data_IF_739755573452
#
_entry.id   IF_739755573452
#
_cell.length_a   1.000
_cell.length_b   1.000
_cell.length_c   1.000
_cell.angle_alpha   90.00
_cell.angle_beta   90.00
_cell.angle_gamma   90.00
#
_symmetry.space_group_name_H-M   'P 1'
#
loop_
_entity.id
_entity.type
_entity.pdbx_description
1 polymer ?
#
# COMPACT_ATOMS: atom_id res chain seq x y z
N UNK A 2 3.24 -23.91 -7.30
CA UNK A 2 3.94 -22.67 -7.01
C UNK A 2 3.28 -21.96 -5.85
N UNK A 3 4.05 -21.64 -4.84
CA UNK A 3 3.56 -20.92 -3.69
C UNK A 3 3.85 -19.45 -3.93
N UNK A 4 2.87 -18.75 -4.49
CA UNK A 4 2.94 -17.32 -4.74
C UNK A 4 2.23 -16.62 -3.60
N UNK A 5 2.98 -15.99 -2.71
CA UNK A 5 2.43 -15.36 -1.54
C UNK A 5 2.74 -13.88 -1.55
N UNK A 6 1.85 -13.11 -0.93
CA UNK A 6 1.99 -11.66 -0.90
C UNK A 6 1.13 -11.12 0.23
N UNK A 7 1.76 -10.48 1.21
CA UNK A 7 1.07 -9.97 2.37
C UNK A 7 1.22 -8.46 2.43
N UNK A 8 0.17 -7.79 2.91
CA UNK A 8 0.27 -6.39 3.29
C UNK A 8 -0.35 -6.15 4.67
N UNK A 9 0.23 -6.70 5.70
CA UNK A 9 -0.25 -6.46 7.06
C UNK A 9 0.38 -5.20 7.65
N UNK A 10 0.32 -4.10 6.92
CA UNK A 10 0.81 -2.85 7.44
C UNK A 10 0.00 -2.38 8.63
N UNK A 11 0.61 -1.52 9.44
CA UNK A 11 -0.04 -0.98 10.62
C UNK A 11 -1.06 0.09 10.28
N UNK A 12 -1.32 0.28 8.99
CA UNK A 12 -2.33 1.25 8.57
C UNK A 12 -1.81 2.65 8.44
N UNK A 14 -2.35 6.70 8.75
CA UNK A 14 -3.19 7.57 9.56
C UNK A 14 -2.72 9.02 9.54
N UNK A 15 -3.64 9.95 9.31
CA UNK A 15 -3.30 11.37 9.30
C UNK A 15 -4.11 12.06 10.38
N UNK A 16 -3.42 12.59 11.40
CA UNK A 16 -4.05 13.21 12.53
C UNK A 16 -3.87 14.73 12.44
N UNK A 17 -4.76 15.46 13.11
CA UNK A 17 -4.68 16.91 13.21
C UNK A 17 -5.22 17.34 14.57
N UNK A 18 -4.45 18.14 15.29
CA UNK A 18 -4.83 18.54 16.65
C UNK A 18 -4.71 20.04 16.87
N UNK B 2 -3.54 21.68 8.27
CA UNK B 2 -4.80 22.03 7.60
C UNK B 2 -5.23 21.00 6.57
N UNK B 3 -2.91 21.38 5.42
CA UNK B 3 -3.21 20.55 4.26
C UNK B 3 -2.41 19.26 4.36
N UNK B 4 -3.07 18.21 4.83
CA UNK B 4 -2.53 16.86 4.75
C UNK B 4 -3.02 16.22 3.46
N UNK B 5 -2.07 15.83 2.60
CA UNK B 5 -2.38 15.10 1.38
C UNK B 5 -1.58 13.81 1.39
N UNK B 6 -2.28 12.69 1.30
CA UNK B 6 -1.64 11.37 1.26
C UNK B 6 -2.13 10.64 0.03
N UNK B 7 -1.22 9.98 -0.66
CA UNK B 7 -1.50 9.42 -1.97
C UNK B 7 -0.96 8.00 -2.07
N UNK B 8 -1.78 7.09 -2.58
CA UNK B 8 -1.31 5.80 -3.07
C UNK B 8 -1.92 5.54 -4.44
N UNK B 9 -1.57 6.35 -5.46
CA UNK B 9 -1.98 6.05 -6.83
C UNK B 9 -0.95 5.19 -7.55
N UNK B 10 -0.48 4.15 -6.87
CA UNK B 10 0.42 3.21 -7.51
C UNK B 10 -0.39 2.18 -8.24
N UNK B 11 0.04 1.84 -9.46
CA UNK B 11 -0.62 0.79 -10.24
C UNK B 11 -0.75 -0.48 -9.42
N UNK B 12 -1.73 -1.31 -9.76
CA UNK B 12 -2.03 -2.46 -8.94
C UNK B 12 -0.89 -3.43 -8.73
N UNK B 14 0.15 -7.44 -8.67
CA UNK B 14 -0.39 -8.62 -9.35
C UNK B 14 0.51 -9.85 -9.24
N UNK B 15 -0.08 -11.02 -9.01
CA UNK B 15 0.65 -12.26 -9.18
C UNK B 15 0.08 -12.98 -10.38
N UNK B 16 0.96 -13.44 -11.25
CA UNK B 16 0.57 -14.08 -12.48
C UNK B 16 0.99 -15.54 -12.43
N UNK B 17 0.23 -16.38 -13.12
CA UNK B 17 0.61 -17.77 -13.36
C UNK B 17 0.11 -18.16 -14.74
N UNK B 18 1.03 -18.46 -15.65
CA UNK B 18 0.62 -18.97 -16.95
C UNK B 18 1.53 -20.11 -17.40
N UNK C 11 -3.67 -15.10 31.13
CA UNK C 11 -2.25 -14.88 31.29
C UNK C 11 -1.73 -13.70 30.51
N UNK C 12 -1.86 -12.51 31.09
CA UNK C 12 -1.32 -11.31 30.48
C UNK C 12 -2.31 -10.20 30.22
N UNK C 14 -3.06 -6.94 28.11
CA UNK C 14 -2.68 -6.43 26.80
C UNK C 14 -3.52 -5.23 26.41
N UNK C 15 -2.87 -4.14 26.01
CA UNK C 15 -3.56 -2.93 25.56
C UNK C 15 -3.05 -2.58 24.16
N UNK C 16 -3.65 -3.18 23.14
CA UNK C 16 -3.28 -2.90 21.77
C UNK C 16 -4.24 -1.87 21.21
N UNK C 17 -3.70 -0.79 20.65
CA UNK C 17 -4.48 0.18 19.92
C UNK C 17 -3.86 0.35 18.53
N UNK C 18 -4.66 0.17 17.50
CA UNK C 18 -4.19 0.31 16.14
C UNK C 18 -5.07 1.31 15.41
N UNK D 11 -4.80 14.77 -28.22
CA UNK D 11 -5.11 14.99 -29.62
C UNK D 11 -4.86 13.78 -30.50
N UNK D 12 -4.15 12.79 -29.96
CA UNK D 12 -3.84 11.59 -30.73
C UNK D 12 -4.51 10.35 -30.17
N UNK D 14 -4.42 6.55 -28.23
CA UNK D 14 -3.70 6.02 -27.08
C UNK D 14 -4.32 4.71 -26.62
N UNK D 15 -3.49 3.70 -26.36
CA UNK D 15 -4.01 2.41 -25.95
C UNK D 15 -3.23 1.93 -24.75
N UNK D 16 -3.93 1.63 -23.67
CA UNK D 16 -3.33 1.31 -22.38
C UNK D 16 -3.94 0.02 -21.86
N UNK D 17 -3.10 -0.81 -21.26
CA UNK D 17 -3.56 -1.98 -20.51
C UNK D 17 -2.98 -1.88 -19.10
N UNK D 18 -3.83 -1.60 -18.12
CA UNK D 18 -3.38 -1.48 -16.75
C UNK D 18 -3.98 -2.60 -15.93
N UNK E 11 0.94 -17.41 -61.21
CA UNK E 11 1.13 -16.96 -59.85
C UNK E 11 0.46 -15.62 -59.56
N UNK E 12 -0.56 -15.65 -58.72
CA UNK E 12 -1.30 -14.45 -58.39
C UNK E 12 -0.48 -13.36 -57.74
N UNK E 14 -0.13 -11.07 -55.26
CA UNK E 14 -0.58 -10.67 -53.94
C UNK E 14 0.12 -9.39 -53.53
N UNK E 15 -0.64 -8.30 -53.46
CA UNK E 15 -0.11 -7.00 -53.09
C UNK E 15 -0.96 -6.40 -51.98
N UNK E 16 -0.31 -6.04 -50.88
CA UNK E 16 -0.98 -5.35 -49.78
C UNK E 16 -0.19 -4.08 -49.49
N UNK E 17 -0.91 -2.99 -49.23
CA UNK E 17 -0.31 -1.70 -48.89
C UNK E 17 -0.85 -1.26 -47.55
N UNK E 18 0.03 -0.94 -46.63
CA UNK E 18 -0.38 -0.48 -45.32
C UNK E 18 0.23 0.90 -45.44
N UNK F 11 -7.51 27.16 18.22
CA UNK F 11 -7.21 27.73 19.52
C UNK F 11 -7.67 26.86 20.67
N UNK F 12 -8.00 25.62 20.37
CA UNK F 12 -8.52 24.71 21.38
C UNK F 12 -7.45 23.93 22.11
N UNK F 14 -6.26 19.90 23.37
CA UNK F 14 -6.42 18.47 23.09
C UNK F 14 -5.60 17.59 24.00
N UNK F 15 -6.25 16.70 24.73
CA UNK F 15 -5.59 15.71 25.57
C UNK F 15 -6.00 14.33 25.09
N UNK F 16 -5.04 13.58 24.57
CA UNK F 16 -5.30 12.27 23.97
C UNK F 16 -4.55 11.23 24.78
N UNK F 17 -5.31 10.35 25.42
CA UNK F 17 -4.75 9.22 26.16
C UNK F 17 -5.19 7.96 25.45
N UNK F 18 -4.24 7.18 24.97
CA UNK F 18 -4.55 5.87 24.43
C UNK F 18 -3.70 4.83 25.13
N UNK G 11 0.80 -10.46 44.17
CA UNK G 11 0.57 -9.06 43.84
C UNK G 11 -0.19 -8.87 42.54
N UNK G 12 -0.84 -7.73 42.40
CA UNK G 12 -1.62 -7.44 41.22
C UNK G 12 -1.27 -6.12 40.56
N UNK G 14 -2.56 -2.28 38.79
CA UNK G 14 -3.49 -1.18 39.02
C UNK G 14 -3.03 0.05 38.25
N UNK G 15 -3.97 0.91 37.84
CA UNK G 15 -3.57 2.15 37.18
C UNK G 15 -4.71 3.14 37.34
N UNK G 16 -4.34 4.43 37.42
CA UNK G 16 -5.30 5.49 37.69
C UNK G 16 -5.04 6.66 36.77
N UNK G 17 -6.07 7.06 36.02
CA UNK G 17 -6.10 8.36 35.37
C UNK G 17 -6.94 9.24 36.28
N UNK G 18 -6.29 9.91 37.23
CA UNK G 18 -7.08 10.58 38.25
C UNK G 18 -7.39 12.01 37.87
N UNK H 11 -12.33 29.96 31.17
CA UNK H 11 -11.44 30.88 31.84
C UNK H 11 -10.22 30.14 32.32
N UNK H 12 -9.88 29.04 31.66
CA UNK H 12 -8.71 28.23 32.06
C UNK H 12 -9.29 26.89 32.25
N UNK H 14 -9.06 24.38 34.17
CA UNK H 14 -8.27 24.08 35.34
C UNK H 14 -8.49 22.64 35.79
N UNK H 15 -7.40 21.88 35.92
CA UNK H 15 -7.47 20.48 36.31
C UNK H 15 -6.52 20.29 37.48
N UNK H 16 -7.03 20.42 38.70
CA UNK H 16 -6.18 20.40 39.89
C UNK H 16 -6.69 19.34 40.85
N UNK H 17 -5.77 18.53 41.36
CA UNK H 17 -6.09 17.41 42.22
C UNK H 17 -5.59 17.69 43.63
N UNK H 18 -6.35 17.25 44.62
CA UNK H 18 -6.00 17.46 46.02
C UNK H 18 -6.06 16.17 46.82
N UNK I 11 -7.00 16.92 61.07
CA UNK I 11 -7.56 15.60 61.18
C UNK I 11 -7.55 14.84 59.86
N UNK I 12 -6.62 15.20 58.98
CA UNK I 12 -6.50 14.57 57.69
C UNK I 12 -5.78 13.24 57.74
N UNK I 14 -5.37 10.42 55.13
CA UNK I 14 -5.56 9.93 53.77
C UNK I 14 -4.57 8.81 53.47
N UNK I 15 -5.05 7.58 53.42
CA UNK I 15 -4.23 6.43 53.07
C UNK I 15 -4.62 5.96 51.67
N UNK I 16 -3.71 6.13 50.72
CA UNK I 16 -3.91 5.71 49.35
C UNK I 16 -2.91 4.61 49.08
N UNK I 17 -3.41 3.40 48.87
CA UNK I 17 -2.56 2.22 48.67
C UNK I 17 -2.97 1.57 47.37
N UNK I 18 -2.02 1.46 46.44
CA UNK I 18 -2.30 0.88 45.15
C UNK I 18 -1.43 -0.34 44.92
N UNK J 11 -1.35 10.08 -40.26
CA UNK J 11 -1.17 9.46 -41.56
C UNK J 11 -1.38 7.96 -41.50
N UNK J 12 -2.51 7.54 -40.93
CA UNK J 12 -2.79 6.12 -40.80
C UNK J 12 -1.97 5.50 -39.69
N UNK J 14 -1.83 1.51 -38.98
CA UNK J 14 -2.43 0.25 -39.35
C UNK J 14 -1.65 -0.75 -38.54
N UNK J 15 -2.36 -1.60 -37.83
CA UNK J 15 -1.67 -2.58 -37.01
C UNK J 15 -2.33 -3.93 -37.24
N UNK J 16 -1.51 -4.96 -37.44
CA UNK J 16 -2.00 -6.26 -37.89
C UNK J 16 -1.46 -7.33 -36.98
N UNK J 17 -2.34 -8.21 -36.50
CA UNK J 17 -1.96 -9.40 -35.75
C UNK J 17 -2.57 -10.61 -36.45
N UNK J 18 -1.72 -11.49 -36.96
CA UNK J 18 -2.20 -12.74 -37.53
C UNK J 18 -1.24 -13.86 -37.19
N UNK K 11 -0.23 -34.05 -32.90
CA UNK K 11 -0.77 -32.81 -32.38
C UNK K 11 0.19 -31.64 -32.55
N UNK K 12 0.08 -30.66 -31.66
CA UNK K 12 0.94 -29.49 -31.71
C UNK K 12 0.36 -28.36 -32.53
N UNK K 14 0.00 -25.18 -34.80
CA UNK K 14 0.75 -24.78 -35.98
C UNK K 14 0.20 -23.48 -36.55
N UNK K 15 0.85 -22.36 -36.23
CA UNK K 15 0.37 -21.05 -36.68
C UNK K 15 1.11 -20.58 -37.92
N UNK K 16 0.92 -21.31 -39.01
CA UNK K 16 1.48 -20.89 -40.30
C UNK K 16 0.73 -19.68 -40.81
N UNK K 17 1.45 -18.81 -41.52
CA UNK K 17 0.79 -17.76 -42.29
C UNK K 17 1.44 -17.70 -43.67
N UNK K 18 0.78 -18.31 -44.64
CA UNK K 18 1.20 -18.22 -46.03
C UNK K 18 0.74 -16.89 -46.57
N UNK L 11 2.56 -30.08 -22.97
CA UNK L 11 1.70 -29.87 -21.82
C UNK L 11 1.20 -28.44 -21.72
N UNK L 12 2.09 -27.52 -21.43
CA UNK L 12 1.74 -26.13 -21.30
C UNK L 12 2.21 -25.27 -22.47
N UNK L 14 1.14 -21.50 -24.14
CA UNK L 14 0.30 -20.32 -23.97
C UNK L 14 0.92 -19.06 -24.56
N UNK L 15 0.14 -18.37 -25.39
CA UNK L 15 0.56 -17.12 -26.00
C UNK L 15 -0.34 -16.01 -25.49
N UNK L 16 0.28 -14.90 -25.06
CA UNK L 16 -0.43 -13.82 -24.40
C UNK L 16 0.06 -12.50 -24.97
N UNK L 17 -0.84 -11.76 -25.64
CA UNK L 17 -0.49 -10.53 -26.33
C UNK L 17 -1.43 -9.42 -25.86
N UNK L 18 -0.86 -8.29 -25.50
CA UNK L 18 -1.64 -7.12 -25.15
C UNK L 18 -0.91 -5.85 -25.55
N UNK M 2 7.87 -23.37 -6.73
CA UNK M 2 8.58 -22.13 -6.45
C UNK M 2 7.90 -21.39 -5.33
N UNK M 3 8.68 -21.06 -4.31
CA UNK M 3 8.18 -20.31 -3.18
C UNK M 3 8.48 -18.85 -3.44
N UNK M 4 7.51 -18.15 -4.02
CA UNK M 4 7.60 -16.74 -4.30
C UNK M 4 6.87 -16.01 -3.17
N UNK M 5 7.62 -15.37 -2.29
CA UNK M 5 7.07 -14.71 -1.13
C UNK M 5 7.39 -13.22 -1.17
N UNK M 6 6.51 -12.44 -0.58
CA UNK M 6 6.65 -10.98 -0.57
C UNK M 6 5.78 -10.43 0.54
N UNK M 7 6.41 -9.77 1.51
CA UNK M 7 5.71 -9.24 2.66
C UNK M 7 5.86 -7.72 2.69
N UNK M 8 4.82 -7.04 3.15
CA UNK M 8 4.92 -5.62 3.51
C UNK M 8 4.29 -5.37 4.87
N UNK M 9 4.86 -5.90 5.92
CA UNK M 9 4.37 -5.63 7.28
C UNK M 9 5.01 -4.37 7.85
N UNK M 10 4.95 -3.28 7.10
CA UNK M 10 5.45 -2.02 7.59
C UNK M 10 4.63 -1.52 8.77
N UNK M 11 5.25 -0.64 9.57
CA UNK M 11 4.58 -0.08 10.73
C UNK M 11 3.57 0.98 10.36
N UNK M 12 3.33 1.15 9.08
CA UNK M 12 2.33 2.10 8.63
C UNK M 12 2.86 3.51 8.47
N UNK M 14 2.33 7.57 8.71
CA UNK M 14 1.50 8.47 9.50
C UNK M 14 1.98 9.91 9.45
N UNK M 15 1.06 10.83 9.19
CA UNK M 15 1.41 12.25 9.16
C UNK M 15 0.60 12.97 10.22
N UNK M 16 1.29 13.51 11.23
CA UNK M 16 0.64 14.16 12.35
C UNK M 16 0.84 15.67 12.24
N UNK M 17 -0.05 16.41 12.88
CA UNK M 17 0.04 17.88 12.95
C UNK M 17 -0.52 18.33 14.30
N UNK M 18 0.26 19.14 15.03
CA UNK M 18 -0.14 19.57 16.36
C UNK M 18 -0.01 21.07 16.56
N UNK N 2 2.39 23.30 7.82
CA UNK N 2 1.17 23.66 7.11
C UNK N 2 0.75 22.63 6.07
N UNK N 3 1.71 22.14 5.30
CA UNK N 3 1.41 21.30 4.14
C UNK N 3 2.22 20.00 4.26
N UNK N 4 1.55 18.96 4.73
CA UNK N 4 2.09 17.61 4.68
C UNK N 4 1.62 16.95 3.39
N UNK N 5 2.56 16.54 2.55
CA UNK N 5 2.26 15.81 1.34
C UNK N 5 3.06 14.52 1.36
N UNK N 6 2.37 13.39 1.29
CA UNK N 6 3.01 12.08 1.26
C UNK N 6 2.52 11.33 0.05
N UNK N 7 3.44 10.66 -0.64
CA UNK N 7 3.16 10.09 -1.95
C UNK N 7 3.71 8.67 -2.01
N UNK N 8 2.89 7.76 -2.52
CA UNK N 8 3.36 6.45 -3.00
C UNK N 8 2.76 6.18 -4.37
N UNK N 9 3.12 6.98 -5.39
CA UNK N 9 2.72 6.67 -6.76
C UNK N 9 3.74 5.79 -7.46
N UNK N 10 4.22 4.76 -6.77
CA UNK N 10 5.12 3.81 -7.39
C UNK N 10 4.30 2.76 -8.11
N UNK N 11 4.75 2.41 -9.33
CA UNK N 11 4.10 1.36 -10.09
C UNK N 11 3.96 0.09 -9.27
N UNK N 12 2.98 -0.74 -9.59
CA UNK N 12 2.67 -1.89 -8.76
C UNK N 12 3.82 -2.84 -8.54
N UNK N 14 4.86 -6.85 -8.43
CA UNK N 14 4.33 -8.04 -9.08
C UNK N 14 5.23 -9.27 -8.95
N UNK N 15 4.64 -10.43 -8.71
CA UNK N 15 5.37 -11.68 -8.86
C UNK N 15 4.81 -12.42 -10.07
N UNK N 16 5.69 -12.88 -10.92
CA UNK N 16 5.30 -13.54 -12.15
C UNK N 16 5.73 -15.00 -12.07
N UNK N 17 4.98 -15.85 -12.76
CA UNK N 17 5.36 -17.23 -12.98
C UNK N 17 4.87 -17.65 -14.36
N UNK N 18 5.79 -17.95 -15.26
CA UNK N 18 5.39 -18.49 -16.56
C UNK N 18 6.30 -19.63 -16.98
N UNK O 11 0.89 -13.91 31.28
CA UNK O 11 2.31 -13.68 31.47
C UNK O 11 2.83 -12.49 30.69
N UNK O 12 2.67 -11.30 31.25
CA UNK O 12 3.22 -10.10 30.65
C UNK O 12 2.22 -8.99 30.37
N UNK O 14 1.48 -5.76 28.20
CA UNK O 14 1.88 -5.26 26.90
C UNK O 14 1.03 -4.07 26.48
N UNK O 15 1.68 -2.98 26.09
CA UNK O 15 0.99 -1.78 25.62
C UNK O 15 1.53 -1.43 24.24
N UNK O 16 0.96 -2.04 23.21
CA UNK O 16 1.35 -1.77 21.84
C UNK O 16 0.39 -0.75 21.25
N UNK O 17 0.94 0.33 20.70
CA UNK O 17 0.16 1.29 19.94
C UNK O 17 0.81 1.45 18.57
N UNK O 18 0.03 1.25 17.53
CA UNK O 18 0.52 1.39 16.17
C UNK O 18 -0.35 2.37 15.42
N UNK P 11 -0.11 15.22 -28.20
CA UNK P 11 -0.43 15.43 -29.59
C UNK P 11 -0.18 14.23 -30.47
N UNK P 12 0.54 13.25 -29.94
CA UNK P 12 0.85 12.04 -30.71
C UNK P 12 0.20 10.81 -30.15
N UNK P 14 0.33 7.01 -28.22
CA UNK P 14 1.06 6.47 -27.07
C UNK P 14 0.45 5.16 -26.60
N UNK P 15 1.29 4.16 -26.35
CA UNK P 15 0.78 2.86 -25.94
C UNK P 15 1.57 2.39 -24.73
N UNK P 16 0.87 2.08 -23.65
CA UNK P 16 1.49 1.76 -22.38
C UNK P 16 0.89 0.47 -21.85
N UNK P 17 1.74 -0.36 -21.24
CA UNK P 17 1.29 -1.52 -20.50
C UNK P 17 1.88 -1.42 -19.09
N UNK P 18 1.03 -1.14 -18.12
CA UNK P 18 1.49 -1.02 -16.74
C UNK P 18 0.90 -2.15 -15.92
N UNK Q 11 5.68 -17.81 -60.71
CA UNK Q 11 5.92 -17.33 -59.36
C UNK Q 11 5.24 -16.00 -59.09
N UNK Q 12 4.25 -16.02 -58.20
CA UNK Q 12 3.49 -14.83 -57.89
C UNK Q 12 4.33 -13.71 -57.29
N UNK Q 14 4.72 -11.36 -54.87
CA UNK Q 14 4.30 -10.94 -53.54
C UNK Q 14 4.99 -9.63 -53.20
N UNK Q 15 4.21 -8.56 -53.11
CA UNK Q 15 4.74 -7.24 -52.79
C UNK Q 15 3.93 -6.63 -51.66
N UNK Q 16 4.59 -6.23 -50.60
CA UNK Q 16 3.96 -5.52 -49.49
C UNK Q 16 4.73 -4.24 -49.25
N UNK Q 17 4.00 -3.16 -48.99
CA UNK Q 17 4.60 -1.85 -48.71
C UNK Q 17 4.09 -1.39 -47.36
N UNK Q 18 5.00 -1.03 -46.47
CA UNK Q 18 4.63 -0.55 -45.15
C UNK Q 18 5.20 0.84 -45.33
N UNK R 11 -2.89 28.52 17.76
CA UNK R 11 -2.60 29.11 19.05
C UNK R 11 -3.06 28.25 20.22
N UNK R 12 -3.38 27.00 19.93
CA UNK R 12 -3.90 26.09 20.94
C UNK R 12 -2.82 25.33 21.68
N UNK R 14 -1.61 21.33 22.99
CA UNK R 14 -1.76 19.90 22.72
C UNK R 14 -0.93 19.03 23.65
N UNK R 15 -1.58 18.14 24.38
CA UNK R 15 -0.91 17.18 25.24
C UNK R 15 -1.31 15.78 24.77
N UNK R 16 -0.33 15.03 24.26
CA UNK R 16 -0.58 13.71 23.67
C UNK R 16 0.18 12.69 24.50
N UNK R 17 -0.57 11.81 25.15
CA UNK R 17 -0.02 10.69 25.91
C UNK R 17 -0.44 9.42 25.20
N UNK R 18 0.53 8.64 24.74
CA UNK R 18 0.24 7.33 24.19
C UNK R 18 1.09 6.30 24.93
N UNK S 11 5.46 -8.98 44.46
CA UNK S 11 5.23 -7.60 44.10
C UNK S 11 4.48 -7.44 42.79
N UNK S 12 3.82 -6.30 42.62
CA UNK S 12 3.04 -6.05 41.43
C UNK S 12 3.38 -4.74 40.74
N UNK S 14 2.08 -0.95 38.88
CA UNK S 14 1.13 0.15 39.07
C UNK S 14 1.59 1.37 38.28
N UNK S 15 0.66 2.21 37.85
CA UNK S 15 1.05 3.42 37.16
C UNK S 15 -0.10 4.42 37.28
N UNK S 16 0.26 5.70 37.33
CA UNK S 16 -0.71 6.78 37.58
C UNK S 16 -0.45 7.92 36.62
N UNK S 17 -1.48 8.30 35.87
CA UNK S 17 -1.51 9.59 35.17
C UNK S 17 -2.36 10.48 36.07
N UNK S 18 -1.72 11.17 37.00
CA UNK S 18 -2.52 11.86 37.99
C UNK S 18 -2.83 13.28 37.58
N UNK T 11 -7.80 31.26 30.77
CA UNK T 11 -6.91 32.20 31.41
C UNK T 11 -5.69 31.47 31.90
N UNK T 12 -5.34 30.35 31.26
CA UNK T 12 -4.17 29.56 31.66
C UNK T 12 -4.76 28.22 31.88
N UNK T 14 -4.52 25.75 33.84
CA UNK T 14 -3.72 25.46 35.02
C UNK T 14 -3.94 24.03 35.49
N UNK T 15 -2.85 23.28 35.64
CA UNK T 15 -2.91 21.87 36.05
C UNK T 15 -1.96 21.70 37.22
N UNK T 16 -2.46 21.86 38.44
CA UNK T 16 -1.61 21.87 39.62
C UNK T 16 -2.12 20.83 40.61
N UNK T 17 -1.19 20.03 41.13
CA UNK T 17 -1.50 18.91 42.01
C UNK T 17 -1.00 19.23 43.41
N UNK T 18 -1.76 18.80 44.42
CA UNK T 18 -1.41 19.04 45.80
C UNK T 18 -1.46 17.76 46.63
N UNK U 11 -2.40 18.82 60.69
CA UNK U 11 -2.97 17.50 60.83
C UNK U 11 -2.95 16.70 59.54
N UNK U 12 -2.01 17.03 58.66
CA UNK U 12 -1.89 16.36 57.38
C UNK U 12 -1.17 15.03 57.48
N UNK U 14 -0.75 12.13 54.96
CA UNK U 14 -0.92 11.59 53.62
C UNK U 14 0.06 10.47 53.36
N UNK U 15 -0.43 9.24 53.35
CA UNK U 15 0.39 8.08 53.04
C UNK U 15 0.02 7.57 51.65
N UNK U 16 0.93 7.71 50.71
CA UNK U 16 0.74 7.24 49.35
C UNK U 16 1.74 6.12 49.11
N UNK U 17 1.23 4.91 48.94
CA UNK U 17 2.07 3.73 48.79
C UNK U 17 1.68 3.04 47.49
N UNK U 18 2.63 2.90 46.59
CA UNK U 18 2.36 2.27 45.30
C UNK U 18 3.24 1.05 45.12
N UNK V 11 3.58 10.25 -40.51
CA UNK V 11 3.67 9.61 -41.81
C UNK V 11 3.44 8.12 -41.71
N UNK V 12 2.34 7.72 -41.09
CA UNK V 12 2.05 6.30 -40.93
C UNK V 12 2.91 5.68 -39.85
N UNK V 14 3.02 1.70 -39.09
CA UNK V 14 2.38 0.45 -39.41
C UNK V 14 3.18 -0.56 -38.64
N UNK V 15 2.50 -1.38 -37.88
CA UNK V 15 3.20 -2.37 -37.08
C UNK V 15 2.53 -3.71 -37.27
N UNK V 16 3.31 -4.75 -37.48
CA UNK V 16 2.77 -6.04 -37.89
C UNK V 16 3.35 -7.13 -36.99
N UNK V 17 2.48 -7.98 -36.47
CA UNK V 17 2.87 -9.16 -35.73
C UNK V 17 2.22 -10.36 -36.37
N UNK V 18 3.02 -11.26 -36.91
CA UNK V 18 2.51 -12.51 -37.44
C UNK V 18 3.45 -13.65 -37.12
N UNK W 11 4.52 -34.09 -32.03
CA UNK W 11 3.98 -32.82 -31.56
C UNK W 11 4.93 -31.66 -31.75
N UNK W 12 4.81 -30.65 -30.90
CA UNK W 12 5.67 -29.48 -30.97
C UNK W 12 5.11 -28.38 -31.84
N UNK W 14 4.80 -25.28 -34.22
CA UNK W 14 5.58 -24.92 -35.39
C UNK W 14 5.04 -23.65 -36.02
N UNK W 15 5.68 -22.52 -35.74
CA UNK W 15 5.20 -21.22 -36.23
C UNK W 15 5.98 -20.79 -37.47
N UNK W 16 5.81 -21.56 -38.55
CA UNK W 16 6.39 -21.19 -39.83
C UNK W 16 5.65 -19.99 -40.40
N UNK W 17 6.38 -19.15 -41.13
CA UNK W 17 5.74 -18.12 -41.94
C UNK W 17 6.41 -18.10 -43.30
N UNK W 18 5.77 -18.75 -44.27
CA UNK W 18 6.22 -18.70 -45.65
C UNK W 18 5.78 -17.39 -46.25
N UNK X 11 6.98 -29.77 -22.09
CA UNK X 11 6.10 -29.50 -20.98
C UNK X 11 5.60 -28.07 -20.93
N UNK X 12 6.52 -27.15 -20.66
CA UNK X 12 6.19 -25.74 -20.58
C UNK X 12 6.71 -24.93 -21.75
N UNK X 14 5.76 -21.20 -23.57
CA UNK X 14 4.95 -20.00 -23.45
C UNK X 14 5.61 -18.77 -24.08
N UNK X 15 4.86 -18.08 -24.94
CA UNK X 15 5.32 -16.86 -25.58
C UNK X 15 4.44 -15.72 -25.12
N UNK X 16 5.07 -14.62 -24.72
CA UNK X 16 4.37 -13.50 -24.11
C UNK X 16 4.90 -12.20 -24.71
N UNK X 17 4.03 -11.47 -25.41
CA UNK X 17 4.43 -10.27 -26.13
C UNK X 17 3.51 -9.13 -25.74
N UNK X 18 4.09 -7.99 -25.40
CA UNK X 18 3.32 -6.80 -25.09
C UNK X 18 4.09 -5.56 -25.52
N UNK Y 2 12.47 -22.65 -6.26
CA UNK Y 2 13.19 -21.41 -6.02
C UNK Y 2 12.51 -20.66 -4.89
N UNK Y 3 13.30 -20.31 -3.89
CA UNK Y 3 12.81 -19.55 -2.76
C UNK Y 3 13.10 -18.08 -3.06
N UNK Y 4 12.12 -17.40 -3.65
CA UNK Y 4 12.21 -15.99 -3.95
C UNK Y 4 11.48 -15.24 -2.83
N UNK Y 5 12.24 -14.59 -1.97
CA UNK Y 5 11.68 -13.90 -0.82
C UNK Y 5 12.00 -12.43 -0.88
N UNK Y 6 11.12 -11.62 -0.30
CA UNK Y 6 11.25 -10.18 -0.32
C UNK Y 6 10.41 -9.60 0.79
N UNK Y 7 11.03 -8.93 1.74
CA UNK Y 7 10.34 -8.37 2.89
C UNK Y 7 10.48 -6.86 2.89
N UNK Y 8 9.44 -6.16 3.34
CA UNK Y 8 9.54 -4.74 3.67
C UNK Y 8 8.91 -4.46 5.04
N UNK Y 9 9.49 -4.98 6.09
CA UNK Y 9 9.01 -4.69 7.45
C UNK Y 9 9.65 -3.41 7.99
N UNK Y 10 9.58 -2.34 7.22
CA UNK Y 10 10.09 -1.07 7.69
C UNK Y 10 9.28 -0.55 8.87
N UNK Y 11 9.88 0.34 9.64
CA UNK Y 11 9.23 0.92 10.80
C UNK Y 11 8.21 1.97 10.42
N UNK Y 12 7.96 2.12 9.12
CA UNK Y 12 6.96 3.06 8.67
C UNK Y 12 7.48 4.47 8.49
N UNK Y 14 6.95 8.53 8.64
CA UNK Y 14 6.12 9.44 9.43
C UNK Y 14 6.60 10.88 9.35
N UNK Y 15 5.68 11.80 9.08
CA UNK Y 15 6.02 13.22 9.03
C UNK Y 15 5.22 13.96 10.09
N UNK Y 16 5.91 14.52 11.08
CA UNK Y 16 5.26 15.20 12.19
C UNK Y 16 5.46 16.69 12.04
N UNK Y 17 4.57 17.45 12.68
CA UNK Y 17 4.66 18.91 12.73
C UNK Y 17 4.10 19.39 14.07
N UNK Y 18 4.87 20.21 14.78
CA UNK Y 18 4.49 20.65 16.11
C UNK Y 18 4.62 22.16 16.27
N UNK Z 2 6.76 24.14 7.54
CA UNK Z 2 5.55 24.50 6.80
C UNK Z 2 5.15 23.46 5.77
N UNK Z 3 6.13 22.96 5.03
CA UNK Z 3 5.85 22.10 3.87
C UNK Z 3 6.65 20.81 4.04
N UNK Z 4 5.98 19.77 4.50
CA UNK Z 4 6.52 18.42 4.48
C UNK Z 4 6.08 17.74 3.19
N UNK Z 5 7.03 17.34 2.37
CA UNK Z 5 6.76 16.58 1.16
C UNK Z 5 7.56 15.29 1.23
N UNK Z 6 6.87 14.15 1.15
CA UNK Z 6 7.52 12.85 1.15
C UNK Z 6 7.05 12.08 -0.07
N UNK Z 7 7.99 11.41 -0.72
CA UNK Z 7 7.74 10.81 -2.02
C UNK Z 7 8.28 9.40 -2.07
N UNK Z 8 7.47 8.47 -2.58
CA UNK Z 8 7.95 7.16 -3.02
C UNK Z 8 7.39 6.87 -4.40
N UNK Z 9 7.76 7.65 -5.42
CA UNK Z 9 7.38 7.32 -6.80
C UNK Z 9 8.43 6.45 -7.47
N UNK Z 10 8.89 5.42 -6.76
CA UNK Z 10 9.80 4.46 -7.35
C UNK Z 10 9.01 3.41 -8.07
N UNK Z 11 9.47 3.04 -9.27
CA UNK Z 11 8.84 1.97 -10.03
C UNK Z 11 8.69 0.72 -9.19
N UNK Z 12 7.72 -0.12 -9.52
CA UNK Z 12 7.39 -1.25 -8.68
C UNK Z 12 8.53 -2.20 -8.43
N UNK Z 14 9.57 -6.21 -8.24
CA UNK Z 14 9.05 -7.41 -8.89
C UNK Z 14 9.94 -8.63 -8.73
N UNK Z 15 9.34 -9.79 -8.48
CA UNK Z 15 10.08 -11.04 -8.60
C UNK Z 15 9.55 -11.81 -9.80
N UNK Z 16 10.45 -12.28 -10.62
CA UNK Z 16 10.09 -12.95 -11.85
C UNK Z 16 10.52 -14.40 -11.75
N UNK Z 17 9.77 -15.27 -12.44
CA UNK Z 17 10.16 -16.66 -12.64
C UNK Z 17 9.69 -17.08 -14.02
N UNK Z 18 10.64 -17.40 -14.90
CA UNK Z 18 10.26 -17.96 -16.19
C UNK Z 18 11.18 -19.10 -16.58
N UNK AA 11 5.14 -12.76 31.40
CA UNK AA 11 6.56 -12.56 31.59
C UNK AA 11 7.12 -11.39 30.80
N UNK AA 12 7.00 -10.20 31.35
CA UNK AA 12 7.58 -9.01 30.74
C UNK AA 12 6.61 -7.88 30.45
N UNK AA 14 5.95 -4.64 28.28
CA UNK AA 14 6.36 -4.16 26.97
C UNK AA 14 5.54 -2.95 26.55
N UNK AA 15 6.22 -1.88 26.14
CA UNK AA 15 5.57 -0.66 25.67
C UNK AA 15 6.11 -0.34 24.28
N UNK AA 16 5.51 -0.94 23.25
CA UNK AA 16 5.91 -0.69 21.88
C UNK AA 16 4.98 0.35 21.28
N UNK AA 17 5.55 1.41 20.74
CA UNK AA 17 4.80 2.38 19.97
C UNK AA 17 5.45 2.52 18.60
N UNK AA 18 4.66 2.33 17.55
CA UNK AA 18 5.15 2.45 16.19
C UNK AA 18 4.30 3.46 15.44
N UNK BA 11 4.63 15.18 -28.92
CA UNK BA 11 4.33 15.31 -30.33
C UNK BA 11 4.61 14.05 -31.13
N UNK BA 12 5.34 13.12 -30.53
CA UNK BA 12 5.67 11.88 -31.22
C UNK BA 12 5.03 10.66 -30.59
N UNK BA 14 5.19 6.99 -28.42
CA UNK BA 14 5.92 6.54 -27.23
C UNK BA 14 5.32 5.26 -26.69
N UNK BA 15 6.17 4.29 -26.37
CA UNK BA 15 5.68 3.01 -25.88
C UNK BA 15 6.47 2.63 -24.65
N UNK BA 16 5.75 2.38 -23.55
CA UNK BA 16 6.36 2.15 -22.26
C UNK BA 16 5.78 0.88 -21.65
N UNK BA 17 6.62 0.10 -20.99
CA UNK BA 17 6.19 -1.02 -20.18
C UNK BA 17 6.76 -0.82 -18.77
N UNK BA 18 5.89 -0.49 -17.83
CA UNK BA 18 6.33 -0.29 -16.46
C UNK BA 18 5.75 -1.36 -15.57
N UNK CA 11 10.60 -18.16 -60.54
CA UNK CA 11 10.80 -17.67 -59.18
C UNK CA 11 10.15 -16.34 -58.94
N UNK CA 12 9.13 -16.32 -58.08
CA UNK CA 12 8.40 -15.10 -57.80
C UNK CA 12 9.24 -14.01 -57.17
N UNK CA 14 9.62 -11.66 -54.75
CA UNK CA 14 9.17 -11.23 -53.44
C UNK CA 14 9.89 -9.94 -53.07
N UNK CA 15 9.14 -8.84 -53.02
CA UNK CA 15 9.70 -7.54 -52.69
C UNK CA 15 8.86 -6.91 -51.59
N UNK CA 16 9.51 -6.51 -50.50
CA UNK CA 16 8.85 -5.80 -49.42
C UNK CA 16 9.66 -4.53 -49.16
N UNK CA 17 8.96 -3.42 -48.92
CA UNK CA 17 9.56 -2.13 -48.63
C UNK CA 17 9.03 -1.65 -47.29
N UNK CA 18 9.92 -1.31 -46.38
CA UNK CA 18 9.52 -0.83 -45.08
C UNK CA 18 10.14 0.55 -45.23
N UNK DA 11 1.73 29.64 17.44
CA UNK DA 11 2.02 30.26 18.73
C UNK DA 11 1.58 29.42 19.91
N UNK DA 12 1.26 28.15 19.65
CA UNK DA 12 0.75 27.26 20.67
C UNK DA 12 1.84 26.52 21.42
N UNK DA 14 3.08 22.55 22.80
CA UNK DA 14 2.94 21.12 22.55
C UNK DA 14 3.79 20.28 23.50
N UNK DA 15 3.14 19.39 24.25
CA UNK DA 15 3.82 18.45 25.13
C UNK DA 15 3.44 17.04 24.68
N UNK DA 16 4.41 16.29 24.18
CA UNK DA 16 4.18 14.96 23.61
C UNK DA 16 4.94 13.95 24.46
N UNK DA 17 4.20 13.08 25.13
CA UNK DA 17 4.77 11.99 25.90
C UNK DA 17 4.35 10.70 25.23
N UNK DA 18 5.33 9.92 24.77
CA UNK DA 18 5.04 8.59 24.25
C UNK DA 18 5.90 7.58 25.00
N UNK EA 11 9.87 -7.28 44.68
CA UNK EA 11 9.66 -5.90 44.27
C UNK EA 11 8.89 -5.78 42.97
N UNK EA 12 8.26 -4.63 42.77
CA UNK EA 12 7.46 -4.40 41.58
C UNK EA 12 7.83 -3.12 40.85
N UNK EA 14 6.58 0.64 38.87
CA UNK EA 14 5.66 1.76 39.04
C UNK EA 14 6.14 2.94 38.21
N UNK EA 15 5.22 3.79 37.76
CA UNK EA 15 5.63 4.97 37.02
C UNK EA 15 4.51 6.00 37.13
N UNK EA 16 4.88 7.28 37.13
CA UNK EA 16 3.95 8.37 37.36
C UNK EA 16 4.23 9.49 36.35
N UNK EA 17 3.19 9.85 35.60
CA UNK EA 17 3.18 11.12 34.87
C UNK EA 17 2.37 12.06 35.74
N UNK EA 18 3.03 12.78 36.64
CA UNK EA 18 2.27 13.52 37.63
C UNK EA 18 1.98 14.93 37.17
N UNK FA 11 -3.31 32.52 30.29
CA UNK FA 11 -2.46 33.48 30.94
C UNK FA 11 -1.23 32.79 31.45
N UNK FA 12 -0.84 31.67 30.83
CA UNK FA 12 0.33 30.91 31.26
C UNK FA 12 -0.22 29.56 31.49
N UNK FA 14 0.04 27.12 33.48
CA UNK FA 14 0.83 26.86 34.68
C UNK FA 14 0.64 25.43 35.16
N UNK FA 15 1.73 24.71 35.33
CA UNK FA 15 1.70 23.30 35.76
C UNK FA 15 2.64 23.18 36.95
N UNK FA 16 2.11 23.33 38.15
CA UNK FA 16 2.95 23.37 39.34
C UNK FA 16 2.45 22.33 40.34
N UNK FA 17 3.38 21.56 40.88
CA UNK FA 17 3.09 20.45 41.78
C UNK FA 17 3.56 20.79 43.18
N UNK FA 18 2.80 20.36 44.17
CA UNK FA 18 3.13 20.62 45.56
C UNK FA 18 3.09 19.35 46.41
N UNK GA 11 2.28 20.82 60.00
CA UNK GA 11 1.70 19.50 60.21
C UNK GA 11 1.72 18.63 58.97
N UNK GA 12 2.66 18.92 58.07
CA UNK GA 12 2.78 18.18 56.83
C UNK GA 12 3.50 16.86 56.99
N UNK GA 14 3.92 13.84 54.63
CA UNK GA 14 3.74 13.23 53.33
C UNK GA 14 4.73 12.09 53.13
N UNK GA 15 4.24 10.86 53.18
CA UNK GA 15 5.06 9.68 52.94
C UNK GA 15 4.68 9.11 51.58
N UNK GA 16 5.60 9.20 50.63
CA UNK GA 16 5.41 8.66 49.29
C UNK GA 16 6.41 7.53 49.12
N UNK GA 17 5.90 6.30 49.01
CA UNK GA 17 6.75 5.12 48.92
C UNK GA 17 6.35 4.36 47.66
N UNK GA 18 7.30 4.17 46.77
CA UNK GA 18 7.03 3.48 45.52
C UNK GA 18 7.91 2.25 45.40
N UNK HA 11 8.48 10.09 -41.05
CA UNK HA 11 8.57 9.39 -42.32
C UNK HA 11 8.34 7.89 -42.17
N UNK HA 12 7.24 7.52 -41.54
CA UNK HA 12 6.94 6.12 -41.32
C UNK HA 12 7.79 5.54 -40.22
N UNK HA 14 7.90 1.59 -39.30
CA UNK HA 14 7.27 0.33 -39.58
C UNK HA 14 8.06 -0.64 -38.76
N UNK HA 15 7.37 -1.43 -37.97
CA UNK HA 15 8.08 -2.39 -37.12
C UNK HA 15 7.39 -3.73 -37.26
N UNK HA 16 8.17 -4.79 -37.43
CA UNK HA 16 7.64 -6.10 -37.79
C UNK HA 16 8.21 -7.14 -36.85
N UNK HA 17 7.34 -7.97 -36.29
CA UNK HA 17 7.72 -9.12 -35.50
C UNK HA 17 7.07 -10.35 -36.11
N UNK HA 18 7.88 -11.27 -36.60
CA UNK HA 18 7.36 -12.54 -37.08
C UNK HA 18 8.31 -13.67 -36.72
N UNK IA 11 9.25 -33.79 -31.35
CA UNK IA 11 8.71 -32.53 -30.91
C UNK IA 11 9.67 -31.37 -31.12
N UNK IA 12 9.55 -30.35 -30.28
CA UNK IA 12 10.40 -29.18 -30.37
C UNK IA 12 9.85 -28.09 -31.26
N UNK IA 14 9.55 -25.03 -33.70
CA UNK IA 14 10.34 -24.70 -34.88
C UNK IA 14 9.81 -23.43 -35.52
N UNK IA 15 10.45 -22.29 -35.25
CA UNK IA 15 9.98 -21.01 -35.77
C UNK IA 15 10.76 -20.60 -37.03
N UNK IA 16 10.59 -21.39 -38.08
CA UNK IA 16 11.19 -21.04 -39.37
C UNK IA 16 10.45 -19.85 -39.96
N UNK IA 17 11.19 -19.03 -40.70
CA UNK IA 17 10.55 -18.02 -41.54
C UNK IA 17 11.22 -18.04 -42.91
N UNK IA 18 10.58 -18.69 -43.86
CA UNK IA 18 11.05 -18.67 -45.24
C UNK IA 18 10.61 -17.37 -45.86
N UNK JA 11 11.47 -29.45 -21.34
CA UNK JA 11 10.54 -29.17 -20.26
C UNK JA 11 10.07 -27.73 -20.23
N UNK JA 12 10.98 -26.82 -19.93
CA UNK JA 12 10.66 -25.41 -19.87
C UNK JA 12 11.23 -24.61 -21.03
N UNK JA 14 10.39 -20.88 -22.89
CA UNK JA 14 9.59 -19.67 -22.82
C UNK JA 14 10.28 -18.45 -23.42
N UNK JA 15 9.58 -17.77 -24.32
CA UNK JA 15 10.08 -16.56 -24.94
C UNK JA 15 9.18 -15.39 -24.53
N UNK JA 16 9.81 -14.30 -24.10
CA UNK JA 16 9.10 -13.17 -23.52
C UNK JA 16 9.66 -11.88 -24.12
N UNK JA 17 8.83 -11.16 -24.85
CA UNK JA 17 9.26 -9.95 -25.56
C UNK JA 17 8.33 -8.80 -25.20
N UNK JA 18 8.92 -7.68 -24.85
CA UNK JA 18 8.15 -6.46 -24.58
C UNK JA 18 8.94 -5.23 -24.98
N UNK KA 2 -1.42 -24.46 -7.85
CA UNK KA 2 -0.71 -23.23 -7.54
C UNK KA 2 -1.39 -22.54 -6.38
N UNK KA 3 -0.61 -22.25 -5.36
CA UNK KA 3 -1.10 -21.54 -4.18
C UNK KA 3 -0.82 -20.07 -4.40
N UNK KA 4 -1.80 -19.37 -4.95
CA UNK KA 4 -1.72 -17.93 -5.17
C UNK KA 4 -2.45 -17.26 -4.02
N UNK KA 5 -1.69 -16.65 -3.12
CA UNK KA 5 -2.26 -16.04 -1.93
C UNK KA 5 -1.94 -14.54 -1.92
N UNK KA 6 -2.82 -13.79 -1.27
CA UNK KA 6 -2.69 -12.34 -1.23
C UNK KA 6 -3.55 -11.84 -0.08
N UNK KA 7 -2.92 -11.22 0.91
CA UNK KA 7 -3.61 -10.72 2.08
C UNK KA 7 -3.48 -9.21 2.17
N UNK KA 8 -4.53 -8.55 2.66
CA UNK KA 8 -4.43 -7.15 3.06
C UNK KA 8 -5.05 -6.95 4.45
N UNK KA 9 -4.47 -7.52 5.47
CA UNK KA 9 -4.95 -7.30 6.84
C UNK KA 9 -4.32 -6.05 7.45
N UNK KA 10 -4.39 -4.94 6.74
CA UNK KA 10 -3.89 -3.70 7.28
C UNK KA 10 -4.71 -3.25 8.48
N UNK KA 11 -4.09 -2.40 9.30
CA UNK KA 11 -4.75 -1.88 10.49
C UNK KA 11 -5.78 -0.82 10.18
N UNK KA 12 -6.03 -0.61 8.89
CA UNK KA 12 -7.04 0.36 8.49
C UNK KA 12 -6.52 1.78 8.40
N UNK KA 14 -7.07 5.82 8.78
CA UNK KA 14 -7.91 6.68 9.61
C UNK KA 14 -7.44 8.13 9.61
N UNK KA 15 -8.36 9.06 9.39
CA UNK KA 15 -8.03 10.48 9.41
C UNK KA 15 -8.84 11.15 10.51
N UNK KA 16 -8.15 11.66 11.54
CA UNK KA 16 -8.79 12.26 12.68
C UNK KA 16 -8.60 13.77 12.63
N UNK KA 17 -9.50 14.49 13.30
CA UNK KA 17 -9.42 15.94 13.43
C UNK KA 17 -9.97 16.34 14.79
N UNK KA 18 -9.19 17.13 15.54
CA UNK KA 18 -9.58 17.50 16.90
C UNK KA 18 -9.47 19.00 17.15
N UNK LA 2 -8.54 20.76 8.55
CA UNK LA 2 -9.79 21.12 7.89
C UNK LA 2 -10.23 20.11 6.84
N UNK LA 3 -7.67 20.52 5.73
CA UNK LA 3 -7.97 19.72 4.55
C UNK LA 3 -7.16 18.42 4.63
N UNK LA 4 -7.84 17.36 5.06
CA UNK LA 4 -7.29 16.01 4.96
C UNK LA 4 -7.77 15.40 3.65
N UNK LA 5 -6.83 15.03 2.79
CA UNK LA 5 -7.12 14.33 1.55
C UNK LA 5 -6.33 13.04 1.54
N UNK LA 6 -7.02 11.91 1.42
CA UNK LA 6 -6.39 10.60 1.35
C UNK LA 6 -6.88 9.90 0.11
N UNK LA 7 -5.96 9.26 -0.60
CA UNK LA 7 -6.23 8.73 -1.92
C UNK LA 7 -5.70 7.31 -2.04
N UNK LA 8 -6.52 6.41 -2.58
CA UNK LA 8 -6.04 5.12 -3.10
C UNK LA 8 -6.64 4.90 -4.48
N UNK LA 9 -6.28 5.72 -5.47
CA UNK LA 9 -6.67 5.47 -6.86
C UNK LA 9 -5.65 4.62 -7.58
N UNK LA 10 -5.18 3.56 -6.93
CA UNK LA 10 -4.28 2.64 -7.58
C UNK LA 10 -5.09 1.62 -8.34
N UNK LA 11 -4.66 1.31 -9.56
CA UNK LA 11 -5.29 0.28 -10.37
C UNK LA 11 -5.45 -1.00 -9.59
N UNK LA 12 -6.42 -1.83 -9.95
CA UNK LA 12 -6.74 -3.00 -9.15
C UNK LA 12 -5.59 -3.97 -8.97
N UNK LA 14 -4.57 -7.98 -9.00
CA UNK LA 14 -5.10 -9.15 -9.69
C UNK LA 14 -4.21 -10.38 -9.60
N UNK LA 15 -4.81 -11.55 -9.41
CA UNK LA 15 -4.08 -12.79 -9.59
C UNK LA 15 -4.63 -13.49 -10.83
N UNK LA 16 -3.75 -13.93 -11.68
CA UNK LA 16 -4.14 -14.54 -12.94
C UNK LA 16 -3.72 -16.00 -12.91
N UNK LA 17 -4.48 -16.82 -13.63
CA UNK LA 17 -4.09 -18.20 -13.91
C UNK LA 17 -4.58 -18.56 -15.30
N UNK LA 18 -3.66 -18.85 -16.21
CA UNK LA 18 -4.05 -19.33 -17.52
C UNK LA 18 -3.14 -20.46 -17.98
N UNK MA 11 -8.43 -16.48 30.94
CA UNK MA 11 -7.01 -16.26 31.14
C UNK MA 11 -6.48 -15.06 30.38
N UNK MA 12 -6.62 -13.88 30.97
CA UNK MA 12 -6.07 -12.68 30.39
C UNK MA 12 -7.06 -11.56 30.12
N UNK MA 14 -7.76 -8.28 28.02
CA UNK MA 14 -7.35 -7.76 26.73
C UNK MA 14 -8.19 -6.56 26.33
N UNK MA 15 -7.53 -5.46 25.95
CA UNK MA 15 -8.21 -4.25 25.50
C UNK MA 15 -7.67 -3.88 24.12
N UNK MA 16 -8.24 -4.48 23.09
CA UNK MA 16 -7.83 -4.17 21.72
C UNK MA 16 -8.78 -3.15 21.14
N UNK MA 17 -8.22 -2.06 20.62
CA UNK MA 17 -9.00 -1.08 19.87
C UNK MA 17 -8.34 -0.89 18.50
N UNK MA 18 -9.12 -1.08 17.45
CA UNK MA 18 -8.62 -0.91 16.10
C UNK MA 18 -9.48 0.08 15.37
N UNK NA 11 -9.40 14.40 -28.72
CA UNK NA 11 -9.69 14.57 -30.12
C UNK NA 11 -9.42 13.31 -30.95
N UNK NA 12 -8.72 12.36 -30.36
CA UNK NA 12 -8.40 11.13 -31.08
C UNK NA 12 -9.07 9.91 -30.48
N UNK NA 14 -8.99 6.19 -28.39
CA UNK NA 14 -8.28 5.71 -27.21
C UNK NA 14 -8.90 4.42 -26.69
N UNK NA 15 -8.07 3.42 -26.39
CA UNK NA 15 -8.60 2.15 -25.93
C UNK NA 15 -7.82 1.72 -24.70
N UNK NA 16 -8.55 1.46 -23.61
CA UNK NA 16 -7.95 1.20 -22.32
C UNK NA 16 -8.56 -0.07 -21.74
N UNK NA 17 -7.73 -0.87 -21.09
CA UNK NA 17 -8.20 -2.00 -20.30
C UNK NA 17 -7.64 -1.86 -18.90
N UNK NA 18 -8.51 -1.53 -17.95
CA UNK NA 18 -8.06 -1.36 -16.58
C UNK NA 18 -8.67 -2.44 -15.71
N UNK OA 11 -3.84 -17.17 -61.58
CA UNK OA 11 -3.62 -16.72 -60.22
C UNK OA 11 -4.31 -15.41 -59.90
N UNK OA 12 -5.31 -15.46 -59.02
CA UNK OA 12 -6.07 -14.28 -58.67
C UNK OA 12 -5.25 -13.18 -58.03
N UNK OA 14 -4.90 -10.92 -55.53
CA UNK OA 14 -5.32 -10.54 -54.19
C UNK OA 14 -4.65 -9.24 -53.79
N UNK OA 15 -5.43 -8.18 -53.69
CA UNK OA 15 -4.92 -6.87 -53.31
C UNK OA 15 -5.75 -6.31 -52.18
N UNK OA 16 -5.08 -5.93 -51.08
CA UNK OA 16 -5.73 -5.27 -49.97
C UNK OA 16 -4.97 -3.98 -49.68
N UNK OA 17 -5.71 -2.92 -49.39
CA UNK OA 17 -5.13 -1.62 -49.06
C UNK OA 17 -5.65 -1.20 -47.69
N UNK OA 18 -4.74 -0.87 -46.79
CA UNK OA 18 -5.13 -0.44 -45.46
C UNK OA 18 -4.57 0.96 -45.59
N UNK PA 11 -12.31 26.09 18.55
CA UNK PA 11 -12.02 26.65 19.86
C UNK PA 11 -12.49 25.77 21.00
N UNK PA 12 -12.82 24.53 20.68
CA UNK PA 12 -13.33 23.60 21.66
C UNK PA 12 -12.26 22.81 22.38
N UNK PA 14 -11.07 18.77 23.60
CA UNK PA 14 -11.22 17.35 23.29
C UNK PA 14 -10.40 16.46 24.19
N UNK PA 15 -11.06 15.55 24.90
CA UNK PA 15 -10.39 14.55 25.74
C UNK PA 15 -10.79 13.18 25.23
N UNK PA 16 -9.83 12.44 24.70
CA UNK PA 16 -10.07 11.15 24.08
C UNK PA 16 -9.33 10.09 24.89
N UNK PA 17 -10.08 9.20 25.51
CA UNK PA 17 -9.52 8.06 26.23
C UNK PA 17 -9.95 6.80 25.50
N UNK PA 18 -9.00 6.03 25.02
CA UNK PA 18 -9.30 4.73 24.44
C UNK PA 18 -8.44 3.68 25.14
N UNK QA 11 -3.66 -11.89 44.02
CA UNK QA 11 -3.90 -10.49 43.70
C UNK QA 11 -4.69 -10.28 42.43
N UNK QA 12 -5.34 -9.13 42.31
CA UNK QA 12 -6.16 -8.83 41.15
C UNK QA 12 -5.81 -7.51 40.50
N UNK QA 14 -7.14 -3.64 38.80
CA UNK QA 14 -8.06 -2.54 39.06
C UNK QA 14 -7.61 -1.30 38.30
N UNK QA 15 -8.55 -0.44 37.93
CA UNK QA 15 -8.17 0.80 37.27
C UNK QA 15 -9.30 1.80 37.46
N UNK QA 16 -8.92 3.08 37.54
CA UNK QA 16 -9.86 4.15 37.86
C UNK QA 16 -9.62 5.33 36.93
N UNK QA 17 -10.66 5.74 36.23
CA UNK QA 17 -10.70 7.05 35.58
C UNK QA 17 -11.51 7.92 36.53
N UNK QA 18 -10.84 8.57 37.46
CA UNK QA 18 -11.59 9.24 38.50
C UNK QA 18 -11.90 10.69 38.15
N UNK RA 11 -17.01 28.82 31.78
CA UNK RA 11 -16.11 29.72 32.46
C UNK RA 11 -14.90 28.96 32.89
N UNK RA 12 -14.56 27.87 32.21
CA UNK RA 12 -13.40 27.05 32.55
C UNK RA 12 -13.99 25.71 32.72
N UNK RA 14 -13.76 23.15 34.58
CA UNK RA 14 -12.93 22.81 35.73
C UNK RA 14 -13.17 21.36 36.13
N UNK RA 15 -12.09 20.59 36.23
CA UNK RA 15 -12.15 19.17 36.59
C UNK RA 15 -11.19 18.95 37.74
N UNK RA 16 -11.68 19.05 38.97
CA UNK RA 16 -10.81 19.00 40.13
C UNK RA 16 -11.31 17.92 41.08
N UNK RA 17 -10.39 17.09 41.56
CA UNK RA 17 -10.69 15.94 42.40
C UNK RA 17 -10.17 16.19 43.79
N UNK RA 18 -10.92 15.72 44.79
CA UNK RA 18 -10.54 15.90 46.18
C UNK RA 18 -10.59 14.58 46.95
N UNK SA 11 -11.49 15.14 61.40
CA UNK SA 11 -12.03 13.80 61.49
C UNK SA 11 -12.04 13.06 60.17
N UNK SA 12 -11.14 13.44 59.28
CA UNK SA 12 -11.05 12.83 57.97
C UNK SA 12 -10.30 11.51 57.98
N UNK SA 14 -9.92 8.74 55.32
CA UNK SA 14 -10.13 8.25 53.96
C UNK SA 14 -9.13 7.16 53.63
N UNK SA 15 -9.60 5.92 53.57
CA UNK SA 15 -8.77 4.79 53.19
C UNK SA 15 -9.18 4.34 51.79
N UNK SA 16 -8.30 4.53 50.83
CA UNK SA 16 -8.53 4.12 49.46
C UNK SA 16 -7.52 3.03 49.14
N UNK SA 17 -8.01 1.82 48.94
CA UNK SA 17 -7.15 0.66 48.70
C UNK SA 17 -7.58 0.02 47.40
N UNK SA 18 -6.66 -0.07 46.45
CA UNK SA 18 -6.95 -0.64 45.15
C UNK SA 18 -6.07 -1.83 44.89
N UNK TA 11 -6.12 10.01 -40.47
CA UNK TA 11 -5.91 9.40 -41.77
C UNK TA 11 -6.11 7.90 -41.72
N UNK TA 12 -7.26 7.46 -41.20
CA UNK TA 12 -7.53 6.04 -41.09
C UNK TA 12 -6.75 5.41 -39.95
N UNK TA 14 -6.62 1.42 -39.25
CA UNK TA 14 -7.20 0.16 -39.65
C UNK TA 14 -6.45 -0.84 -38.83
N UNK TA 15 -7.18 -1.69 -38.14
CA UNK TA 15 -6.52 -2.67 -37.30
C UNK TA 15 -7.16 -4.02 -37.56
N UNK TA 16 -6.33 -5.05 -37.74
CA UNK TA 16 -6.80 -6.34 -38.21
C UNK TA 16 -6.29 -7.43 -37.27
N UNK TA 17 -7.19 -8.31 -36.85
CA UNK TA 17 -6.83 -9.50 -36.09
C UNK TA 17 -7.40 -10.70 -36.81
N UNK TA 18 -6.53 -11.57 -37.29
CA UNK TA 18 -6.98 -12.82 -37.88
C UNK TA 18 -6.04 -13.95 -37.52
N UNK UA 11 -5.13 -34.30 -33.10
CA UNK UA 11 -5.69 -33.06 -32.62
C UNK UA 11 -4.75 -31.88 -32.77
N UNK UA 12 -4.89 -30.89 -31.90
CA UNK UA 12 -4.04 -29.71 -31.94
C UNK UA 12 -4.60 -28.60 -32.79
N UNK UA 14 -4.92 -25.45 -35.11
CA UNK UA 14 -4.13 -25.06 -36.27
C UNK UA 14 -4.68 -23.78 -36.87
N UNK UA 15 -4.05 -22.65 -36.56
CA UNK UA 15 -4.53 -21.35 -37.02
C UNK UA 15 -3.77 -20.87 -38.25
N UNK UA 16 -3.90 -21.63 -39.34
CA UNK UA 16 -3.32 -21.23 -40.62
C UNK UA 16 -4.06 -20.02 -41.16
N UNK UA 17 -3.34 -19.16 -41.87
CA UNK UA 17 -3.97 -18.12 -42.66
C UNK UA 17 -3.30 -18.07 -44.03
N UNK UA 18 -3.92 -18.70 -45.01
CA UNK UA 18 -3.45 -18.63 -46.39
C UNK UA 18 -3.91 -17.30 -46.96
N UNK VA 11 -2.26 -30.41 -23.65
CA UNK VA 11 -3.12 -30.21 -22.50
C UNK VA 11 -3.63 -28.80 -22.36
N UNK VA 12 -2.74 -27.88 -22.05
CA UNK VA 12 -3.09 -26.48 -21.90
C UNK VA 12 -2.62 -25.60 -23.03
N UNK VA 14 -3.69 -21.79 -24.62
CA UNK VA 14 -4.52 -20.63 -24.42
C UNK VA 14 -3.91 -19.34 -24.99
N UNK VA 15 -4.69 -18.64 -25.80
CA UNK VA 15 -4.27 -17.38 -26.39
C UNK VA 15 -5.17 -16.27 -25.85
N UNK VA 16 -4.55 -15.18 -25.39
CA UNK VA 16 -5.26 -14.11 -24.70
C UNK VA 16 -4.77 -12.77 -25.25
N UNK VA 17 -5.67 -12.03 -25.89
CA UNK VA 17 -5.32 -10.78 -26.56
C UNK VA 17 -6.25 -9.69 -26.07
N UNK VA 18 -5.68 -8.55 -25.68
CA UNK VA 18 -6.48 -7.40 -25.30
C UNK VA 18 -5.74 -6.11 -25.67
#
# INVERSE_FOLDING_TARGET
XTENLKHQPGGGXVQIINX
XTENLKHQPGGGXVQIINX
XTENLKHQPGGGXVQIINX
XTENLKHQPGGGXVQIINX
XTENLKHQPGGGXVQIINX
XTENLKHQPGGGXVQIINX
XTENLKHQPGGGXVQIINX
XTENLKHQPGGGXVQIINX
XTENLKHQPGGGXVQIINX
XTENLKHQPGGGXVQIINX
XTENLKHQPGGGXVQIINX
XTENLKHQPGGGXVQIINX
XTENLKHQPGGGXVQIINX
XTENLKHQPGGGXVQIINX
XTENLKHQPGGGXVQIINX
XTENLKHQPGGGXVQIINX
XTENLKHQPGGGXVQIINX
XTENLKHQPGGGXVQIINX
XTENLKHQPGGGXVQIINX
XTENLKHQPGGGXVQIINX
XTENLKHQPGGGXVQIINX
XTENLKHQPGGGXVQIINX
XTENLKHQPGGGXVQIINX
XTENLKHQPGGGXVQIINX
XTENLKHQPGGGXVQIINX
XTENLKHQPGGGXVQIINX
XTENLKHQPGGGXVQIINX
XTENLKHQPGGGXVQIINX
XTENLKHQPGGGXVQIINX
XTENLKHQPGGGXVQIINX
XTENLKHQPGGGXVQIINX
XTENLKHQPGGGXVQIINX
XTENLKHQPGGGXVQIINX
XTENLKHQPGGGXVQIINX
XTENLKHQPGGGXVQIINX
XTENLKHQPGGGXVQIINX
XTENLKHQPGGGXVQIINX
XTENLKHQPGGGXVQIINX
XTENLKHQPGGGXVQIINX
XTENLKHQPGGGXVQIINX
XTENLKHQPGGGXVQIINX
XTENLKHQPGGGXVQIINX
XTENLKHQPGGGXVQIINX
XTENLKHQPGGGXVQIINX
XTENLKHQPGGGXVQIINX
XTENLKHQPGGGXVQIINX
XTENLKHQPGGGXVQIINX
XTENLKHQPGGGXVQIINX
#
